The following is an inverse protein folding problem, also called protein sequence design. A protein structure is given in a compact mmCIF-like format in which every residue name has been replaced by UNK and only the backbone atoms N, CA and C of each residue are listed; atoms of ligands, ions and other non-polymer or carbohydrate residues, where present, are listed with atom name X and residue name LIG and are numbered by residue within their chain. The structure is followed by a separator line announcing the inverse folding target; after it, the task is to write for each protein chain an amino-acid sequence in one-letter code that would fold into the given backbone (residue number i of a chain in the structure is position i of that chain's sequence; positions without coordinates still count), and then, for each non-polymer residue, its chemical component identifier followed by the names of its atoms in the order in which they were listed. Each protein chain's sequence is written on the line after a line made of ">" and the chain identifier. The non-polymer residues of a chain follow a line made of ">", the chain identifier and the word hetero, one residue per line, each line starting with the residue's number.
data_IF_355781791761
#
_entry.id   IF_355781791761
#
_cell.length_a   1.000
_cell.length_b   1.000
_cell.length_c   1.000
_cell.angle_alpha   90.00
_cell.angle_beta   90.00
_cell.angle_gamma   90.00
#
_symmetry.space_group_name_H-M   'P 1'
#
loop_
_entity.id
_entity.type
_entity.pdbx_description
1 polymer ?
#
# COMPACT_ATOMS: atom_id res chain seq x y z
N UNK A 1 49.33 52.81 -70.99
CA UNK A 1 48.66 51.21 -71.15
C UNK A 1 46.91 52.02 -70.76
N UNK A 2 46.30 51.74 -71.57
CA UNK A 2 44.78 52.05 -71.16
C UNK A 2 43.82 50.76 -69.95
N UNK A 3 43.57 51.29 -68.97
CA UNK A 3 43.61 50.36 -67.90
C UNK A 3 41.78 49.76 -68.68
N UNK A 4 41.10 50.01 -69.57
CA UNK A 4 39.54 49.63 -70.15
C UNK A 4 40.09 48.12 -70.71
N UNK A 5 41.40 47.76 -71.09
CA UNK A 5 41.46 46.38 -72.00
C UNK A 5 42.05 45.61 -70.70
N UNK A 6 41.99 45.65 -69.21
CA UNK A 6 42.30 44.76 -68.71
C UNK A 6 41.44 43.29 -68.90
N UNK A 7 41.56 41.89 -69.21
CA UNK A 7 41.27 41.18 -69.70
C UNK A 7 40.46 40.72 -68.48
N UNK A 8 39.48 40.14 -68.43
CA UNK A 8 38.48 39.21 -67.64
C UNK A 8 39.33 37.82 -66.72
N UNK A 9 39.60 37.73 -65.61
CA UNK A 9 40.35 36.63 -65.05
C UNK A 9 39.37 35.93 -64.05
N UNK A 10 39.75 34.71 -64.17
CA UNK A 10 38.36 34.27 -62.88
C UNK A 10 39.46 34.03 -61.50
N UNK A 11 40.83 34.02 -61.38
CA UNK A 11 41.12 34.15 -60.24
C UNK A 11 41.82 35.77 -59.26
N UNK A 12 40.85 36.41 -60.33
CA UNK A 12 40.72 38.14 -59.86
C UNK A 12 39.54 38.58 -60.22
N UNK A 13 38.96 38.21 -60.24
CA UNK A 13 37.71 38.73 -60.82
C UNK A 13 36.98 40.20 -60.88
N UNK A 14 37.06 41.43 -62.03
CA UNK A 14 36.79 42.43 -61.86
C UNK A 14 35.15 42.24 -61.62
N UNK A 15 34.25 43.45 -60.99
CA UNK A 15 32.85 43.08 -60.38
C UNK A 15 32.45 43.52 -62.69
N UNK A 16 31.37 43.38 -62.41
CA UNK A 16 30.18 43.70 -64.05
C UNK A 16 30.05 45.29 -63.72
N UNK A 17 30.15 45.94 -62.80
CA UNK A 17 30.12 47.27 -62.81
C UNK A 17 30.82 48.60 -63.20
N UNK A 18 32.24 47.88 -63.17
CA UNK A 18 33.82 48.32 -63.40
C UNK A 18 33.67 48.19 -64.97
N UNK A 19 33.27 46.96 -65.78
CA UNK A 19 33.55 46.86 -66.85
C UNK A 19 32.38 47.75 -67.81
N UNK A 20 31.72 47.51 -67.30
CA UNK A 20 30.01 48.69 -67.49
C UNK A 20 30.41 49.81 -67.58
N UNK A 21 31.05 50.53 -66.48
CA UNK A 21 31.69 52.02 -66.31
C UNK A 21 32.57 52.34 -67.14
N UNK A 22 33.23 51.56 -67.62
CA UNK A 22 34.62 51.90 -68.55
C UNK A 22 33.67 51.46 -70.43
N UNK A 23 33.01 50.86 -70.32
CA UNK A 23 32.12 50.76 -71.70
C UNK A 23 31.30 51.90 -71.81
N UNK A 24 30.85 52.85 -70.96
CA UNK A 24 29.72 53.94 -71.10
C UNK A 24 30.89 54.98 -71.35
N UNK A 25 32.03 54.86 -70.38
CA UNK A 25 33.13 55.84 -70.85
C UNK A 25 33.37 56.01 -71.83
N UNK A 26 33.76 54.78 -72.73
CA UNK A 26 34.87 55.30 -74.40
C UNK A 26 33.52 54.94 -74.98
N UNK A 27 31.96 54.72 -74.99
CA UNK A 27 31.11 54.86 -75.86
C UNK A 27 30.79 56.54 -76.22
N UNK A 28 30.71 56.94 -74.68
CA UNK A 28 29.92 58.10 -74.89
C UNK A 28 30.49 59.52 -75.76
N UNK A 29 32.46 59.29 -75.95
CA UNK A 29 32.84 60.01 -76.74
C UNK A 29 33.09 59.57 -78.21
N UNK A 30 33.00 58.86 -78.47
CA UNK A 30 33.62 58.04 -79.93
C UNK A 30 32.45 57.84 -81.04
N UNK A 31 31.34 57.88 -80.96
CA UNK A 31 30.43 57.80 -82.14
C UNK A 31 30.12 59.29 -82.42
N UNK A 32 30.13 59.46 -83.93
CA UNK A 32 29.92 58.06 -85.47
C UNK A 32 31.31 58.02 -85.72
N UNK A 33 32.41 58.66 -85.38
CA UNK A 33 33.49 58.61 -86.21
C UNK A 33 34.76 57.51 -85.75
N UNK A 34 33.98 56.52 -85.15
CA UNK A 34 34.83 55.43 -84.42
C UNK A 34 36.13 54.77 -85.09
N UNK A 35 37.30 54.44 -85.09
CA UNK A 35 38.34 53.89 -85.00
C UNK A 35 38.46 52.39 -85.51
N UNK A 36 38.79 51.51 -86.30
CA UNK A 36 39.02 50.57 -85.86
C UNK A 36 39.36 49.49 -84.74
N UNK A 37 40.32 50.37 -84.13
CA UNK A 37 40.77 50.11 -82.87
C UNK A 37 40.14 50.41 -81.96
N UNK A 38 39.40 51.52 -81.77
CA UNK A 38 38.15 51.91 -80.89
C UNK A 38 37.20 50.87 -80.95
N UNK A 39 36.76 50.48 -81.91
CA UNK A 39 35.26 49.33 -81.91
C UNK A 39 35.94 47.96 -81.06
N UNK A 40 37.56 47.85 -81.30
CA UNK A 40 37.97 46.62 -80.85
C UNK A 40 38.35 46.78 -79.42
N UNK A 41 38.53 47.90 -79.03
CA UNK A 41 38.56 48.11 -77.30
C UNK A 41 37.17 48.07 -77.05
N UNK A 42 35.96 48.26 -77.76
CA UNK A 42 34.50 48.05 -77.06
C UNK A 42 34.48 46.69 -76.93
N UNK A 43 34.36 45.79 -78.10
CA UNK A 43 34.57 44.99 -78.41
C UNK A 43 34.86 43.58 -77.41
N UNK A 44 36.30 43.81 -76.72
CA UNK A 44 36.81 43.87 -75.94
C UNK A 44 36.47 43.88 -74.17
N UNK A 45 35.78 45.14 -73.78
CA UNK A 45 35.30 45.26 -72.84
C UNK A 45 33.88 44.78 -72.62
N UNK A 46 33.50 45.17 -73.66
CA UNK A 46 31.70 44.16 -74.14
C UNK A 46 32.03 42.43 -73.73
N UNK A 47 33.04 41.64 -74.46
CA UNK A 47 33.50 40.51 -73.66
C UNK A 47 32.95 40.39 -72.12
N UNK A 48 34.55 41.17 -71.47
CA UNK A 48 34.96 40.97 -70.46
C UNK A 48 33.53 41.44 -68.91
N UNK A 49 32.74 42.18 -69.81
CA UNK A 49 31.25 42.58 -68.89
C UNK A 49 30.74 40.91 -69.41
N UNK A 50 30.76 40.57 -70.33
CA UNK A 50 29.63 39.36 -70.62
C UNK A 50 30.19 38.37 -69.07
N UNK A 51 31.79 38.01 -69.35
CA UNK A 51 32.85 36.97 -69.21
C UNK A 51 32.47 37.29 -67.45
N UNK A 52 32.64 38.20 -67.14
CA UNK A 52 32.08 38.66 -65.33
C UNK A 52 31.07 38.77 -64.77
N UNK A 53 29.64 39.21 -65.74
CA UNK A 53 28.77 38.68 -65.19
C UNK A 53 28.21 36.80 -65.30
N UNK A 54 28.62 36.42 -66.18
CA UNK A 54 28.72 35.08 -66.19
C UNK A 54 28.74 34.38 -65.02
N UNK A 55 30.39 34.51 -64.74
CA UNK A 55 30.79 34.11 -63.20
C UNK A 55 30.74 34.47 -62.04
N UNK A 56 30.07 35.66 -62.10
CA UNK A 56 29.26 36.05 -61.09
C UNK A 56 27.74 35.80 -60.65
N UNK A 57 27.49 35.22 -61.70
CA UNK A 57 25.92 34.46 -62.22
C UNK A 57 26.01 33.09 -61.40
N UNK A 58 27.51 32.26 -62.22
CA UNK A 58 27.31 30.79 -61.29
C UNK A 58 27.72 30.90 -60.13
N UNK A 59 28.66 31.57 -59.53
CA UNK A 59 28.88 31.76 -58.43
C UNK A 59 27.71 31.89 -57.38
N UNK A 60 26.69 33.18 -57.75
CA UNK A 60 25.54 33.07 -56.77
C UNK A 60 24.68 31.76 -56.65
N UNK A 61 24.57 31.47 -58.03
CA UNK A 61 23.96 30.07 -58.33
C UNK A 61 23.99 28.97 -57.18
N UNK A 62 25.76 28.48 -57.21
CA UNK A 62 26.33 27.45 -56.48
C UNK A 62 25.52 28.07 -55.10
N UNK A 63 25.64 29.21 -54.58
CA UNK A 63 26.01 29.74 -53.38
C UNK A 63 24.39 29.19 -52.72
N UNK A 64 23.27 29.48 -53.83
CA UNK A 64 22.19 29.71 -53.80
C UNK A 64 21.72 27.68 -53.64
N UNK A 65 22.27 27.06 -54.29
CA UNK A 65 21.87 25.75 -54.13
C UNK A 65 22.78 25.10 -52.57
N UNK A 66 23.87 25.49 -52.37
CA UNK A 66 24.66 25.49 -50.88
C UNK A 66 23.47 25.33 -49.74
N UNK A 67 23.08 27.00 -49.79
CA UNK A 67 21.86 27.24 -48.70
C UNK A 67 20.42 26.60 -48.78
N UNK A 68 20.03 26.27 -50.13
CA UNK A 68 19.23 25.68 -50.39
C UNK A 68 19.23 23.52 -49.40
N UNK A 69 20.31 23.51 -49.98
CA UNK A 69 20.86 22.28 -49.18
C UNK A 69 20.75 22.07 -47.44
N UNK A 70 21.58 23.32 -47.16
CA UNK A 70 21.72 23.46 -45.93
C UNK A 70 20.21 23.53 -45.41
N UNK A 71 19.49 24.19 -46.03
CA UNK A 71 17.97 24.51 -45.19
C UNK A 71 17.44 23.34 -44.81
N UNK A 72 17.43 22.44 -46.31
CA UNK A 72 16.61 21.22 -46.32
C UNK A 72 16.96 19.71 -44.93
N UNK A 73 18.65 19.87 -44.58
CA UNK A 73 18.98 19.50 -43.78
C UNK A 73 18.78 19.98 -42.20
N UNK A 74 18.68 21.49 -42.21
CA UNK A 74 18.08 21.88 -40.61
C UNK A 74 16.58 21.52 -40.73
N UNK A 75 16.03 21.35 -41.60
CA UNK A 75 14.04 21.45 -41.69
C UNK A 75 13.71 19.52 -41.23
N UNK A 76 14.67 19.04 -41.72
CA UNK A 76 14.82 17.41 -41.58
C UNK A 76 15.53 16.87 -40.11
N UNK A 77 16.08 17.34 -39.93
CA UNK A 77 16.89 17.80 -38.20
C UNK A 77 15.84 18.20 -37.73
N UNK A 78 14.79 19.67 -37.28
CA UNK A 78 13.98 19.90 -36.73
C UNK A 78 12.39 19.25 -36.53
N UNK A 79 12.28 18.43 -37.72
CA UNK A 79 11.25 17.26 -37.96
C UNK A 79 11.87 16.18 -36.88
N UNK A 80 12.84 15.73 -37.15
CA UNK A 80 13.18 14.51 -36.33
C UNK A 80 13.20 14.95 -34.93
N UNK A 81 14.04 16.50 -34.63
CA UNK A 81 14.02 17.17 -33.18
C UNK A 81 12.50 16.93 -32.52
N UNK A 82 11.41 17.63 -33.20
CA UNK A 82 9.92 17.50 -33.02
C UNK A 82 9.26 16.24 -32.28
N UNK A 83 9.51 14.92 -33.53
CA UNK A 83 9.22 14.33 -33.01
C UNK A 83 9.76 13.14 -31.57
N UNK A 84 10.99 13.56 -31.24
CA UNK A 84 11.61 13.14 -30.38
C UNK A 84 10.91 14.39 -28.95
N UNK A 85 10.57 15.23 -29.12
CA UNK A 85 10.16 15.83 -28.17
C UNK A 85 8.71 15.44 -27.96
N UNK A 86 7.69 14.95 -28.64
CA UNK A 86 6.45 14.19 -29.02
C UNK A 86 6.71 13.04 -27.84
N UNK A 87 7.74 12.10 -28.40
CA UNK A 87 7.90 11.11 -27.75
C UNK A 87 7.70 11.19 -25.92
N UNK A 88 9.26 12.37 -26.21
CA UNK A 88 8.89 12.53 -24.28
C UNK A 88 7.66 12.82 -24.02
N UNK A 89 7.38 14.08 -24.25
CA UNK A 89 6.03 14.29 -24.05
C UNK A 89 5.24 13.01 -23.31
N UNK A 90 4.79 12.45 -23.89
CA UNK A 90 3.85 11.01 -23.89
C UNK A 90 4.59 10.38 -22.85
N UNK A 91 5.74 10.21 -22.53
CA UNK A 91 6.24 9.20 -21.51
C UNK A 91 6.20 9.99 -20.08
N UNK A 92 6.33 11.24 -20.35
CA UNK A 92 6.06 12.15 -18.68
C UNK A 92 4.40 11.85 -18.76
N UNK A 93 3.87 11.83 -19.75
CA UNK A 93 2.12 11.79 -19.44
C UNK A 93 2.00 10.11 -18.37
N UNK A 94 2.81 9.47 -19.15
CA UNK A 94 2.29 7.85 -18.51
C UNK A 94 3.43 7.84 -17.42
N UNK A 95 4.04 8.68 -17.06
CA UNK A 95 5.11 8.57 -15.33
C UNK A 95 3.75 9.59 -14.80
N UNK A 96 3.25 9.88 -15.40
CA UNK A 96 2.55 10.76 -14.14
C UNK A 96 0.80 9.84 -14.37
N UNK A 97 0.94 9.03 -14.95
CA UNK A 97 -1.15 7.80 -14.86
C UNK A 97 -0.09 7.39 -13.32
N UNK A 98 1.01 6.72 -14.31
CA UNK A 98 1.85 5.34 -12.94
C UNK A 98 1.71 6.16 -11.51
N UNK A 99 2.21 7.30 -11.56
CA UNK A 99 2.77 7.92 -9.97
C UNK A 99 1.29 8.18 -9.73
N UNK A 100 0.19 8.56 -10.63
CA UNK A 100 -1.41 8.75 -10.05
C UNK A 100 -1.97 7.25 -9.10
N UNK A 101 -1.57 5.93 -9.92
CA UNK A 101 -1.97 4.63 -9.77
C UNK A 101 -1.85 4.49 -8.62
N UNK A 102 0.15 4.42 -8.39
CA UNK A 102 0.59 4.04 -7.02
C UNK A 102 0.06 4.99 -5.80
N UNK A 103 -0.14 6.48 -5.81
CA UNK A 103 -0.75 6.65 -4.80
C UNK A 103 -2.01 6.34 -4.48
N UNK A 104 -2.69 6.19 -5.64
CA UNK A 104 -4.27 6.07 -5.04
C UNK A 104 -4.06 4.29 -4.49
N UNK A 105 -3.12 3.34 -5.03
CA UNK A 105 -3.42 2.49 -4.56
C UNK A 105 -2.60 2.02 -3.11
N UNK A 106 -1.84 3.15 -2.37
CA UNK A 106 -1.49 3.03 -1.48
C UNK A 106 -2.46 4.00 -0.63
N UNK A 107 -3.25 4.75 -0.97
CA UNK A 107 -4.21 4.97 -0.14
C UNK A 107 -5.05 4.02 0.13
N UNK A 108 -5.52 3.01 -0.85
CA UNK A 108 -6.53 2.23 -1.04
C UNK A 108 -5.99 1.03 0.16
N UNK A 109 -5.24 0.79 0.28
CA UNK A 109 -4.44 -0.14 0.76
C UNK A 109 -4.71 -0.02 1.91
N UNK A 110 -3.94 1.27 2.72
CA UNK A 110 -3.89 1.59 4.14
C UNK A 110 -5.39 1.66 4.21
N UNK A 111 -6.40 2.35 4.14
CA UNK A 111 -8.00 1.86 3.76
C UNK A 111 -8.24 0.62 4.17
N UNK A 112 -7.94 -0.15 3.58
CA UNK A 112 -8.30 -1.34 3.13
C UNK A 112 -7.75 -2.12 4.33
N UNK A 113 -6.46 -1.98 4.78
CA UNK A 113 -5.73 -2.69 6.24
C UNK A 113 -6.64 -2.42 7.56
N UNK A 114 -6.59 -0.94 7.46
CA UNK A 114 -7.46 -0.83 8.48
C UNK A 114 -8.44 -1.25 8.53
N UNK A 115 -9.57 -1.21 8.10
CA UNK A 115 -10.81 -1.81 7.49
C UNK A 115 -11.09 -3.25 8.06
N UNK A 116 -9.97 -4.19 7.54
CA UNK A 116 -9.70 -5.50 7.86
C UNK A 116 -9.27 -5.35 8.89
N UNK A 117 -8.54 -4.54 9.74
CA UNK A 117 -7.86 -4.84 11.24
C UNK A 117 -9.30 -4.63 12.17
N UNK A 118 -9.92 -3.70 11.51
CA UNK A 118 -11.56 -3.27 12.70
C UNK A 118 -12.60 -4.33 12.68
N UNK A 119 -12.80 -5.24 11.53
CA UNK A 119 -13.34 -6.28 11.28
C UNK A 119 -13.51 -7.25 11.90
N UNK A 120 -11.30 -7.47 12.02
CA UNK A 120 -11.13 -8.72 13.06
C UNK A 120 -11.08 -8.63 14.15
N UNK A 121 -11.17 -6.95 15.01
CA UNK A 121 -11.54 -6.95 16.08
C UNK A 121 -12.95 -7.06 16.74
N UNK A 122 -13.63 -6.67 15.68
CA UNK A 122 -15.06 -6.74 15.99
C UNK A 122 -15.67 -8.61 15.66
N UNK A 123 -14.86 -9.28 15.20
CA UNK A 123 -15.35 -10.54 15.54
C UNK A 123 -14.72 -11.35 16.56
N UNK A 124 -13.36 -10.84 16.84
CA UNK A 124 -13.29 -11.49 18.06
C UNK A 124 -14.09 -10.64 19.55
N UNK A 125 -14.35 -9.96 19.80
CA UNK A 125 -15.04 -8.94 20.56
C UNK A 125 -16.76 -9.87 20.38
N UNK A 126 -17.18 -10.38 19.20
CA UNK A 126 -18.07 -11.13 19.02
C UNK A 126 -18.11 -12.58 19.69
N UNK A 127 -16.92 -13.00 19.40
CA UNK A 127 -16.40 -14.34 19.70
C UNK A 127 -16.67 -14.75 21.15
N UNK A 128 -15.86 -13.85 21.94
CA UNK A 128 -15.90 -14.14 23.30
C UNK A 128 -17.39 -13.30 24.12
N UNK A 129 -18.06 -12.40 23.34
CA UNK A 129 -19.21 -12.52 23.95
C UNK A 129 -20.57 -13.50 23.32
N UNK A 130 -20.18 -14.20 22.70
CA UNK A 130 -20.76 -15.66 22.72
C UNK A 130 -20.30 -17.04 23.48
N UNK A 131 -18.80 -16.37 23.47
CA UNK A 131 -18.32 -17.81 24.78
C UNK A 131 -18.88 -17.68 26.23
N UNK A 132 -19.12 -16.50 26.31
CA UNK A 132 -19.79 -16.16 27.72
C UNK A 132 -21.41 -16.98 27.49
N UNK A 133 -22.13 -16.45 26.71
CA UNK A 133 -23.60 -16.83 26.51
C UNK A 133 -23.26 -18.24 26.53
N UNK A 134 -22.63 -19.11 26.05
CA UNK A 134 -22.72 -20.28 26.46
C UNK A 134 -22.45 -21.05 27.30
N UNK A 135 -21.41 -20.01 28.29
CA UNK A 135 -20.88 -20.43 29.63
C UNK A 135 -22.77 -20.02 30.78
N UNK A 136 -23.44 -19.55 30.64
CA UNK A 136 -23.93 -18.91 31.26
C UNK A 136 -25.64 -20.15 30.85
N UNK A 137 -25.54 -20.11 29.55
CA UNK A 137 -26.61 -21.40 29.35
C UNK A 137 -26.42 -22.58 29.97
N UNK A 138 -24.99 -23.01 29.95
CA UNK A 138 -24.63 -24.11 30.41
C UNK A 138 -25.33 -24.19 31.97
N UNK A 139 -24.53 -23.10 32.57
CA UNK A 139 -24.77 -22.93 34.10
C UNK A 139 -26.16 -22.75 33.74
N UNK A 140 -27.11 -22.15 33.49
CA UNK A 140 -28.71 -22.61 33.48
C UNK A 140 -28.90 -23.59 33.07
N UNK A 141 -28.66 -24.72 32.15
CA UNK A 141 -29.10 -25.76 32.28
C UNK A 141 -28.58 -27.15 33.15
N UNK A 142 -27.71 -26.47 34.26
CA UNK A 142 -27.31 -27.67 35.14
C UNK A 142 -28.76 -26.99 35.92
N UNK A 143 -28.14 -25.58 36.51
CA UNK A 143 -29.34 -25.04 37.34
C UNK A 143 -30.81 -25.98 37.55
N UNK A 144 -31.48 -25.88 35.98
CA UNK A 144 -32.90 -26.70 35.79
C UNK A 144 -32.78 -28.12 36.25
N UNK A 145 -31.63 -28.48 35.92
CA UNK A 145 -31.00 -29.82 36.32
C UNK A 145 -31.46 -30.30 37.78
N UNK A 146 -30.37 -29.49 38.29
CA UNK A 146 -31.08 -29.75 39.77
C UNK A 146 -31.89 -29.38 40.31
N UNK A 147 -32.97 -28.08 39.97
CA UNK A 147 -33.96 -28.04 40.29
C UNK A 147 -35.32 -28.97 39.82
N UNK A 148 -35.04 -29.69 38.38
CA UNK A 148 -35.74 -30.72 38.33
C UNK A 148 -36.14 -31.77 39.54
N UNK A 149 -34.52 -32.05 39.91
CA UNK A 149 -34.29 -33.62 40.63
C UNK A 149 -35.06 -33.24 42.12
N UNK A 150 -34.93 -31.78 42.53
CA UNK A 150 -35.55 -31.62 43.48
C UNK A 150 -36.75 -32.07 43.76
N UNK A 151 -37.37 -30.99 42.69
CA UNK A 151 -38.92 -31.01 42.28
C UNK A 151 -39.46 -32.45 42.34
N UNK A 152 -38.54 -33.51 42.20
CA UNK A 152 -39.09 -35.21 41.69
C UNK A 152 -39.27 -35.60 43.31
N UNK A 153 -38.11 -35.31 44.50
CA UNK A 153 -37.86 -35.76 45.49
C UNK A 153 -38.76 -35.15 46.35
N UNK A 154 -39.36 -33.64 46.43
CA UNK A 154 -40.51 -32.90 46.58
C UNK A 154 -42.12 -33.16 46.69
N UNK A 155 -42.24 -33.77 45.41
CA UNK A 155 -43.19 -34.71 44.38
C UNK A 155 -43.62 -36.04 45.26
N UNK A 156 -42.17 -36.77 45.63
CA UNK A 156 -41.99 -38.26 46.23
C UNK A 156 -42.35 -38.30 47.53
N UNK A 157 -42.26 -36.50 48.50
CA UNK A 157 -42.17 -36.69 49.94
C UNK A 157 -43.50 -36.67 49.98
N UNK A 158 -44.42 -35.42 49.46
CA UNK A 158 -45.89 -34.72 49.47
C UNK A 158 -46.36 -36.41 49.44
N UNK A 159 -46.37 -37.45 48.60
CA UNK A 159 -47.10 -38.50 48.00
C UNK A 159 -46.78 -39.42 49.26
N UNK A 160 -45.86 -39.66 49.56
CA UNK A 160 -45.59 -40.35 51.34
C UNK A 160 -46.96 -39.55 52.36
N UNK A 161 -46.44 -38.37 52.30
CA UNK A 161 -47.71 -37.89 52.91
C UNK A 161 -48.39 -38.07 53.07
N UNK A 162 -49.08 -37.50 51.99
CA UNK A 162 -50.53 -37.84 51.95
C UNK A 162 -51.08 -39.33 51.99
N UNK A 163 -50.50 -40.53 51.70
CA UNK A 163 -50.66 -41.92 52.28
C UNK A 163 -50.62 -41.77 53.92
N UNK A 164 -49.86 -41.09 54.35
CA UNK A 164 -49.66 -41.55 55.86
C UNK A 164 -51.00 -40.27 56.31
N UNK A 165 -51.53 -39.55 56.03
CA UNK A 165 -52.63 -38.62 55.65
C UNK A 165 -53.71 -39.81 56.01
N UNK A 166 -54.10 -40.31 54.40
CA UNK A 166 -54.88 -41.33 54.80
C UNK A 166 -55.06 -42.07 55.17
N UNK A 167 -53.90 -42.69 55.98
CA UNK A 167 -54.18 -44.00 56.64
C UNK A 167 -54.39 -43.82 58.09
N UNK A 168 -54.18 -41.99 58.96
CA UNK A 168 -54.48 -41.61 59.53
C UNK A 168 -55.67 -41.50 59.92
N UNK A 169 -56.30 -40.67 58.97
CA UNK A 169 -57.92 -40.51 58.33
C UNK A 169 -58.53 -41.73 59.03
N UNK A 170 -58.23 -43.15 58.22
CA UNK A 170 -58.89 -44.28 58.29
C UNK A 170 -59.00 -44.73 60.04
N UNK A 171 -57.81 -44.62 60.13
CA UNK A 171 -58.42 -44.89 62.04
C UNK A 171 -57.91 -43.94 62.94
N UNK A 172 -58.66 -43.09 63.60
CA UNK A 172 -58.59 -42.39 64.38
C UNK A 172 -58.57 -42.80 65.44
N UNK A 173 -59.36 -43.84 65.81
CA UNK A 173 -59.41 -44.71 66.90
C UNK A 173 -58.39 -45.50 67.38
N UNK A 174 -56.94 -45.89 66.13
CA UNK A 174 -56.13 -46.45 66.88
C UNK A 174 -55.28 -45.59 68.29
N UNK A 175 -55.09 -44.32 67.96
CA UNK A 175 -55.02 -43.56 69.88
C UNK A 175 -55.99 -43.42 70.60
N UNK A 176 -57.18 -43.10 70.24
CA UNK A 176 -58.07 -43.30 71.15
C UNK A 176 -58.45 -44.01 71.87
N UNK A 177 -58.74 -45.45 71.76
CA UNK A 177 -58.24 -46.67 72.44
C UNK A 177 -56.89 -46.60 73.60
N UNK A 178 -56.06 -46.07 73.12
CA UNK A 178 -54.70 -45.70 73.61
C UNK A 178 -54.85 -45.01 75.08
N UNK A 179 -55.64 -43.97 74.61
CA UNK A 179 -55.45 -42.49 75.41
C UNK A 179 -56.69 -42.88 76.89
N UNK A 180 -57.93 -44.17 76.73
CA UNK A 180 -58.47 -44.36 77.35
C UNK A 180 -58.12 -45.46 78.10
N UNK A 181 -56.32 -45.90 78.34
CA UNK A 181 -56.19 -46.81 79.25
C UNK A 181 -55.05 -46.31 79.77
N UNK A 182 -54.60 -44.98 79.85
CA UNK A 182 -53.44 -44.81 80.41
C UNK A 182 -53.93 -43.23 81.58
N UNK A 183 -54.95 -43.44 82.42
CA UNK A 183 -55.10 -42.31 83.45
C UNK A 183 -54.09 -43.26 84.80
N UNK A 184 -53.58 -44.46 84.54
CA UNK A 184 -53.26 -45.45 85.90
C UNK A 184 -52.09 -45.49 85.70
N UNK A 185 -51.41 -45.79 84.91
CA UNK A 185 -49.57 -45.27 84.83
C UNK A 185 -48.75 -44.31 85.03
N UNK A 186 -49.17 -43.75 85.37
CA UNK A 186 -48.63 -42.04 85.32
C UNK A 186 -48.70 -41.69 86.94
N UNK A 187 -49.20 -42.79 87.80
CA UNK A 187 -48.87 -42.77 89.56
C UNK A 187 -47.81 -43.40 89.67
N UNK A 188 -47.14 -44.51 88.89
CA UNK A 188 -46.56 -45.51 89.13
C UNK A 188 -44.59 -45.52 88.67
N UNK A 189 -44.78 -44.26 87.82
CA UNK A 189 -43.56 -43.38 86.93
C UNK A 189 -42.71 -42.86 87.69
N UNK A 190 -43.40 -41.68 88.57
CA UNK A 190 -42.85 -40.59 89.37
C UNK A 190 -42.33 -41.25 90.93
N UNK A 191 -42.42 -42.41 90.68
CA UNK A 191 -41.51 -42.99 92.41
C UNK A 191 -39.92 -43.86 91.33
N UNK A 192 -39.50 -43.67 90.24
CA UNK A 192 -38.69 -44.92 89.90
C UNK A 192 -37.37 -43.90 89.17
N UNK A 193 -37.35 -42.44 88.72
CA UNK A 193 -36.33 -42.02 88.03
C UNK A 193 -35.87 -40.88 89.16
N UNK A 194 -36.35 -41.05 90.88
CA UNK A 194 -35.19 -40.74 91.73
C UNK A 194 -33.22 -41.34 91.53
N UNK A 195 -32.95 -42.60 91.00
CA UNK A 195 -31.80 -43.36 90.83
C UNK A 195 -31.79 -43.77 89.59
N UNK A 196 -31.07 -43.09 89.13
CA UNK A 196 -29.79 -43.22 87.72
C UNK A 196 -29.20 -42.40 87.73
N UNK A 197 -28.51 -41.54 88.25
CA UNK A 197 -27.56 -40.91 87.51
C UNK A 197 -26.14 -41.70 87.64
N UNK A 198 -25.40 -41.63 86.42
CA UNK A 198 -24.09 -42.06 86.13
C UNK A 198 -23.36 -42.41 84.35
N UNK A 199 -23.53 -41.44 84.19
CA UNK A 199 -21.85 -41.13 83.09
C UNK A 199 -21.87 -42.29 81.86
N UNK A 200 -21.12 -41.88 81.08
CA UNK A 200 -20.46 -40.81 80.40
C UNK A 200 -20.51 -40.48 78.65
N UNK A 201 -20.35 -39.20 78.85
CA UNK A 201 -19.75 -38.40 76.84
C UNK A 201 -18.87 -39.29 76.42
N UNK A 202 -18.82 -39.24 74.95
CA UNK A 202 -18.09 -39.42 74.24
C UNK A 202 -18.74 -38.83 73.02
N UNK A 203 -17.69 -38.34 71.80
CA UNK A 203 -17.62 -37.46 71.04
C UNK A 203 -18.10 -37.52 69.59
N UNK A 204 -18.61 -36.65 69.01
CA UNK A 204 -18.74 -36.49 67.26
C UNK A 204 -17.61 -35.38 67.22
N UNK A 205 -16.22 -35.57 66.57
CA UNK A 205 -15.54 -35.06 66.19
C UNK A 205 -16.07 -34.17 64.52
N UNK A 206 -15.46 -33.20 64.42
CA UNK A 206 -15.44 -32.02 62.70
C UNK A 206 -15.03 -33.45 61.44
N UNK A 207 -15.92 -32.53 60.63
CA UNK A 207 -14.73 -32.21 59.56
C UNK A 207 -15.29 -30.74 58.62
N UNK A 208 -14.55 -30.38 58.43
CA UNK A 208 -14.19 -29.28 57.29
C UNK A 208 -13.53 -29.79 56.25
N UNK A 209 -14.13 -29.62 55.16
CA UNK A 209 -13.33 -29.70 53.93
C UNK A 209 -13.26 -28.87 53.39
N UNK A 210 -12.32 -27.45 53.15
CA UNK A 210 -11.77 -27.18 51.71
C UNK A 210 -11.12 -27.96 50.99
N UNK A 211 -11.44 -28.09 49.55
CA UNK A 211 -10.65 -28.34 48.84
C UNK A 211 -10.19 -27.38 47.96
N UNK A 212 -9.10 -26.29 48.33
CA UNK A 212 -7.96 -26.64 47.42
C UNK A 212 -7.32 -26.18 45.98
N UNK A 213 -6.89 -25.43 45.44
CA UNK A 213 -6.18 -25.00 44.38
C UNK A 213 -4.83 -25.93 43.90
N UNK A 214 -5.18 -26.32 42.41
CA UNK A 214 -3.99 -26.47 41.76
C UNK A 214 -3.98 -28.24 41.12
N UNK A 215 -4.22 -27.66 39.70
CA UNK A 215 -2.94 -28.34 38.56
C UNK A 215 -3.22 -27.75 37.74
N UNK A 216 -2.00 -27.21 37.49
CA UNK A 216 -1.40 -26.89 36.31
C UNK A 216 -1.31 -27.80 35.00
N UNK A 217 -1.82 -26.50 33.62
CA UNK A 217 -0.88 -26.87 32.56
C UNK A 217 0.03 -25.94 32.18
N UNK A 218 1.22 -26.12 32.15
CA UNK A 218 1.91 -24.71 31.16
C UNK A 218 2.61 -25.75 30.04
N UNK A 219 2.65 -24.85 29.31
CA UNK A 219 4.05 -25.70 28.20
C UNK A 219 2.51 -26.09 26.77
N UNK A 220 3.04 -24.99 26.29
CA UNK A 220 2.55 -24.89 25.00
C UNK A 220 3.82 -23.08 24.07
N UNK A 221 4.35 -22.81 24.61
CA UNK A 221 5.39 -22.01 23.85
C UNK A 221 6.42 -22.45 23.20
N UNK A 222 6.53 -22.98 22.15
CA UNK A 222 6.95 -23.15 20.70
C UNK A 222 6.62 -23.36 19.62
N UNK A 223 7.05 -22.56 18.58
CA UNK A 223 7.94 -22.22 17.88
C UNK A 223 7.47 -20.64 16.91
N UNK A 224 8.37 -20.14 16.28
CA UNK A 224 8.62 -19.45 14.86
C UNK A 224 9.82 -18.09 15.80
N UNK A 225 10.78 -18.34 16.02
CA UNK A 225 11.90 -17.41 16.14
C UNK A 225 11.75 -16.41 14.86
N UNK A 226 12.30 -15.30 14.18
CA UNK A 226 13.57 -14.89 14.25
C UNK A 226 12.95 -13.19 13.92
N UNK A 227 13.70 -12.28 14.72
CA UNK A 227 13.97 -11.48 14.43
C UNK A 227 14.46 -10.56 15.17
N UNK A 228 15.29 -10.30 15.48
CA UNK A 228 16.40 -9.62 16.65
C UNK A 228 16.07 -8.02 17.16
N UNK A 229 16.00 -7.73 18.62
CA UNK A 229 17.05 -7.11 19.33
C UNK A 229 16.29 -5.41 18.80
N UNK A 230 15.28 -5.45 19.88
CA UNK A 230 15.08 -4.03 20.96
C UNK A 230 14.46 -4.60 22.26
N UNK A 231 16.05 -3.97 22.90
CA UNK A 231 15.53 -3.74 24.35
C UNK A 231 14.20 -2.92 24.40
N UNK A 232 13.45 -4.22 25.41
CA UNK A 232 11.91 -3.52 26.08
C UNK A 232 12.69 -2.78 27.47
N UNK A 233 13.04 -1.92 27.10
CA UNK A 233 13.96 -0.85 28.64
C UNK A 233 12.45 0.80 28.36
N UNK A 234 11.98 0.28 29.57
CA UNK A 234 11.18 2.18 29.98
C UNK A 234 9.66 2.15 29.41
N UNK A 235 8.61 1.64 29.39
CA UNK A 235 7.53 2.09 29.81
C UNK A 235 7.41 3.39 30.54
N UNK A 236 7.96 4.73 29.55
CA UNK A 236 7.15 5.79 30.38
C UNK A 236 7.36 6.86 29.45
N UNK A 237 6.09 7.83 29.43
CA UNK A 237 6.13 9.07 28.90
C UNK A 237 5.18 8.85 26.90
N UNK A 238 4.43 8.70 26.98
CA UNK A 238 3.26 10.15 26.92
C UNK A 238 3.26 11.07 25.76
N UNK A 239 4.40 10.52 25.14
CA UNK A 239 4.77 11.99 23.95
C UNK A 239 4.00 11.28 22.42
N UNK A 240 3.17 12.00 21.82
CA UNK A 240 2.20 11.34 20.92
C UNK A 240 3.54 11.83 19.67
N UNK A 241 4.28 12.74 19.86
CA UNK A 241 5.74 13.06 18.65
C UNK A 241 6.10 11.73 18.82
N UNK A 242 6.76 11.11 20.17
CA UNK A 242 8.07 10.14 19.50
C UNK A 242 6.73 8.76 18.52
N UNK A 243 5.95 8.95 19.36
CA UNK A 243 4.83 7.93 18.67
C UNK A 243 4.80 8.07 17.00
N UNK A 244 4.50 9.02 16.75
CA UNK A 244 4.79 9.60 15.09
C UNK A 244 5.97 9.53 14.51
N UNK A 245 6.95 9.61 15.01
CA UNK A 245 8.48 9.36 14.73
C UNK A 245 8.56 7.86 14.31
N UNK A 246 7.93 7.35 15.74
CA UNK A 246 8.47 5.98 15.27
C UNK A 246 7.81 4.90 14.08
N UNK A 247 6.13 5.70 13.61
CA UNK A 247 5.73 5.09 12.86
C UNK A 247 6.04 5.47 11.60
N UNK A 248 6.10 6.97 11.48
CA UNK A 248 6.82 7.43 10.34
C UNK A 248 8.17 6.94 10.14
N UNK A 249 8.99 6.40 10.97
CA UNK A 249 10.13 5.65 10.81
C UNK A 249 10.18 4.54 9.99
N UNK A 250 9.25 3.52 10.80
CA UNK A 250 8.70 2.41 10.18
C UNK A 250 8.05 2.37 9.22
N UNK A 251 7.44 3.36 8.44
CA UNK A 251 6.69 3.84 7.40
C UNK A 251 7.79 3.91 6.37
N UNK A 252 8.91 4.62 6.86
CA UNK A 252 10.38 5.12 5.51
C UNK A 252 10.96 3.13 5.16
N UNK A 253 11.00 2.92 6.31
CA UNK A 253 11.66 1.54 6.52
C UNK A 253 11.25 0.27 5.23
N UNK A 254 9.73 0.74 5.70
CA UNK A 254 9.19 -0.50 4.26
C UNK A 254 9.16 0.42 3.30
N UNK A 255 8.81 1.51 3.05
CA UNK A 255 9.45 2.03 1.81
C UNK A 255 10.77 2.32 0.99
N UNK A 256 11.92 2.05 1.94
CA UNK A 256 12.90 1.75 1.08
C UNK A 256 13.31 0.46 0.94
N UNK A 257 12.34 -0.51 1.73
CA UNK A 257 12.55 -1.95 0.99
C UNK A 257 11.35 -2.23 -0.11
N UNK A 258 10.92 -1.63 -0.39
CA UNK A 258 9.97 -1.43 -1.55
C UNK A 258 10.74 -0.76 -2.51
N UNK A 259 11.72 0.32 -2.24
CA UNK A 259 12.51 0.87 -3.64
C UNK A 259 14.24 -0.24 -3.73
N UNK A 260 14.49 -0.85 -2.95
CA UNK A 260 15.07 -1.67 -3.19
C UNK A 260 14.92 -3.07 -4.08
N UNK A 261 13.68 -3.61 -3.69
CA UNK A 261 13.22 -4.78 -4.72
C UNK A 261 12.74 -3.93 -6.21
N UNK A 262 12.65 -2.78 -6.13
CA UNK A 262 12.10 -1.96 -7.63
C UNK A 262 13.48 -2.09 -8.68
N UNK A 263 14.49 -1.96 -7.54
CA UNK A 263 16.22 -1.31 -7.93
C UNK A 263 16.38 -2.91 -8.31
N UNK A 264 16.26 -3.75 -7.90
CA UNK A 264 16.77 -5.53 -8.11
C UNK A 264 16.10 -6.00 -9.96
N UNK A 265 14.74 -5.91 -9.52
CA UNK A 265 13.52 -5.94 -10.79
C UNK A 265 14.69 -5.14 -12.28
N UNK A 266 14.95 -4.20 -11.74
CA UNK A 266 15.36 -3.17 -12.68
C UNK A 266 16.63 -3.54 -13.30
N UNK A 267 17.57 -3.58 -12.26
CA UNK A 267 18.80 -4.69 -12.63
C UNK A 267 19.03 -6.03 -13.43
N UNK A 268 17.67 -6.75 -12.92
CA UNK A 268 17.14 -7.65 -13.54
C UNK A 268 17.37 -7.94 -15.20
N UNK A 269 16.33 -7.27 -15.42
CA UNK A 269 15.37 -6.39 -16.49
C UNK A 269 16.84 -5.89 -17.21
N UNK A 270 17.95 -4.92 -16.94
CA UNK A 270 18.60 -4.77 -17.81
C UNK A 270 19.95 -5.74 -18.30
N UNK A 271 19.94 -6.30 -17.35
CA UNK A 271 21.07 -7.62 -17.37
C UNK A 271 20.75 -8.58 -18.44
N UNK A 272 19.07 -8.88 -18.47
CA UNK A 272 18.81 -9.36 -19.30
C UNK A 272 18.50 -8.83 -21.26
N UNK A 273 18.35 -7.79 -21.06
CA UNK A 273 18.54 -6.89 -22.09
C UNK A 273 19.97 -6.56 -22.75
N UNK A 274 20.69 -6.53 -22.08
CA UNK A 274 22.18 -6.75 -22.32
C UNK A 274 22.70 -8.08 -22.86
N UNK A 275 22.08 -9.26 -22.06
CA UNK A 275 22.14 -10.95 -22.58
C UNK A 275 21.08 -10.85 -23.88
N UNK A 276 20.69 -10.23 -24.26
CA UNK A 276 19.94 -10.38 -25.92
C UNK A 276 20.42 -9.50 -27.00
N UNK A 277 21.18 -8.41 -26.46
CA UNK A 277 22.30 -7.36 -27.52
C UNK A 277 23.50 -8.29 -27.41
N UNK A 278 24.01 -8.95 -26.42
CA UNK A 278 24.99 -9.82 -26.89
C UNK A 278 24.78 -11.12 -27.92
N UNK A 279 23.60 -11.81 -28.09
CA UNK A 279 23.59 -12.70 -29.13
C UNK A 279 23.18 -11.79 -30.12
N UNK A 280 23.21 -11.01 -30.60
CA UNK A 280 22.61 -10.37 -31.97
C UNK A 280 23.76 -9.55 -32.53
N UNK A 281 24.81 -9.71 -32.36
CA UNK A 281 26.19 -9.23 -32.23
C UNK A 281 26.88 -10.93 -32.60
#
# INVERSE_FOLDING_TARGET
>A
MHYAATPFSADRPIPVDHYANELNRYVQGIVPNATKDQIKTIEAIATNVKSSHAHFQQKLSCQNNEFEQKLKLKDSKNDALRAKLNRLEKKFEHMEIEKNIYEYNLVCNDQYEDYISNLKDEFKQLSCKTEKVEVERDDYKRSCSISSEKIKMLESQVARLEKTVKFLEKDPNHYESASLNTPDNVKEFDGRLSNCNNRPEVPLGRNTERFSQNTNWRDCREGNTDFDGFEKKDLENGNPEIQKLRADNTNLHRINRCAEKKIDMLNETIEAMKKKISRSY
#
